data_IF_074641718869
#
_entry.id   IF_074641718869
#
_cell.length_a   1.000
_cell.length_b   1.000
_cell.length_c   1.000
_cell.angle_alpha   90.00
_cell.angle_beta   90.00
_cell.angle_gamma   90.00
#
_symmetry.space_group_name_H-M   'P 1'
#
loop_
_entity.id
_entity.type
_entity.pdbx_description
1 polymer ?
#
# COMPACT_ATOMS: atom_id res chain seq x y z
N UNK A 1 -1.19 3.82 -15.99
CA UNK A 1 -1.41 3.33 -14.87
C UNK A 1 -1.25 4.38 -13.78
N UNK A 2 -2.24 4.09 -12.86
CA UNK A 2 -2.87 5.01 -11.75
C UNK A 2 -1.82 4.81 -10.23
N UNK A 3 -1.93 5.86 -10.11
CA UNK A 3 -0.51 5.69 -8.79
C UNK A 3 -1.44 5.17 -7.43
N UNK A 4 -2.43 4.84 -7.62
CA UNK A 4 -3.17 3.87 -6.20
C UNK A 4 -2.75 3.04 -6.40
N UNK A 5 -2.78 2.43 -8.12
CA UNK A 5 -2.34 0.75 -8.06
C UNK A 5 -1.11 0.58 -7.97
N UNK A 6 -0.46 1.41 -8.44
CA UNK A 6 1.08 1.00 -8.55
C UNK A 6 1.55 0.66 -6.84
N UNK A 7 0.63 1.83 -6.11
CA UNK A 7 1.04 1.16 -4.74
C UNK A 7 0.48 0.07 -4.56
N UNK A 8 -0.35 0.04 -4.65
CA UNK A 8 -1.29 -1.51 -4.20
C UNK A 8 -0.57 -2.78 -4.97
N UNK A 9 -0.30 -2.87 -5.64
CA UNK A 9 0.54 -3.66 -6.68
C UNK A 9 2.15 -3.99 -5.84
N UNK A 10 2.59 -2.91 -5.60
CA UNK A 10 4.05 -3.16 -4.66
C UNK A 10 3.54 -3.51 -3.51
N UNK A 11 2.49 -2.99 -2.37
CA UNK A 11 2.56 -3.58 -1.17
C UNK A 11 1.90 -4.86 -1.16
N UNK A 12 1.23 -5.06 -2.08
CA UNK A 12 -0.02 -6.73 -2.52
C UNK A 12 1.43 -7.67 -2.44
N UNK A 13 2.61 -7.45 -3.68
CA UNK A 13 3.51 -8.04 -3.72
C UNK A 13 4.81 -8.29 -2.42
N UNK A 14 4.92 -7.25 -1.81
CA UNK A 14 5.46 -7.15 -0.54
C UNK A 14 4.80 -8.25 0.30
N UNK A 15 3.71 -8.34 0.79
CA UNK A 15 2.87 -9.21 1.85
C UNK A 15 2.93 -10.51 1.41
N UNK A 16 2.87 -11.04 -0.01
CA UNK A 16 2.94 -12.24 -0.69
C UNK A 16 4.05 -12.83 -0.47
N UNK A 17 5.23 -12.03 -1.03
CA UNK A 17 6.62 -12.84 -0.59
C UNK A 17 7.38 -12.66 0.77
N UNK A 18 6.62 -12.31 1.86
CA UNK A 18 6.48 -12.26 2.95
C UNK A 18 6.76 -11.30 3.70
N UNK A 19 7.73 -10.34 2.69
CA UNK A 19 8.41 -8.73 3.31
C UNK A 19 8.07 -8.03 4.12
N UNK A 20 6.51 -7.91 4.13
CA UNK A 20 5.63 -7.28 4.92
C UNK A 20 4.63 -8.33 5.32
N UNK A 21 4.00 -8.52 6.64
CA UNK A 21 2.55 -8.88 7.50
C UNK A 21 1.53 -8.21 6.68
N UNK A 22 0.57 -8.98 6.71
CA UNK A 22 -0.38 -8.50 6.53
C UNK A 22 -1.11 -6.67 7.15
N UNK A 23 -0.57 -6.21 8.27
CA UNK A 23 -1.00 -5.35 9.07
C UNK A 23 -0.51 -4.38 9.04
N UNK A 24 1.24 -4.27 8.67
CA UNK A 24 2.05 -3.73 9.13
C UNK A 24 1.66 -2.52 7.70
N UNK A 25 1.38 -2.47 6.75
CA UNK A 25 0.96 -1.39 6.02
C UNK A 25 0.29 -0.87 6.49
N UNK A 26 -0.66 -1.11 7.46
CA UNK A 26 -1.65 0.18 7.94
C UNK A 26 -0.74 1.40 8.54
N UNK A 27 0.46 0.91 9.34
CA UNK A 27 1.06 1.87 9.72
C UNK A 27 1.98 2.51 9.37
N UNK A 28 2.40 2.33 7.38
CA UNK A 28 3.47 3.07 7.13
C UNK A 28 2.41 3.75 6.22
N UNK A 29 1.70 4.53 6.17
CA UNK A 29 1.02 5.11 5.39
C UNK A 29 1.95 6.68 5.27
N UNK A 30 2.22 6.76 6.20
CA UNK A 30 3.22 8.32 6.41
C UNK A 30 4.33 7.95 5.05
N UNK A 31 5.10 6.92 5.46
CA UNK A 31 6.47 6.65 5.02
C UNK A 31 5.92 5.82 3.49
N UNK A 32 5.50 5.58 3.21
CA UNK A 32 4.77 5.42 1.74
C UNK A 32 4.62 6.73 1.03
N UNK A 33 4.08 7.36 1.41
CA UNK A 33 3.34 8.59 0.85
C UNK A 33 4.83 9.34 0.65
N UNK A 34 6.05 9.33 1.76
CA UNK A 34 7.05 10.30 0.95
C UNK A 34 8.26 9.04 0.01
N UNK A 35 8.04 7.49 0.35
CA UNK A 35 8.94 7.01 -0.67
C UNK A 35 8.30 7.14 -1.85
N UNK A 36 6.97 7.21 -2.51
CA UNK A 36 6.77 7.12 -3.67
C UNK A 36 6.23 8.42 -3.87
N UNK A 37 6.07 9.71 -3.39
CA UNK A 37 6.34 11.17 -3.44
C UNK A 37 4.46 11.47 -3.90
N UNK A 38 3.41 10.29 -3.54
CA UNK A 38 2.38 10.78 -3.41
C UNK A 38 1.66 11.23 -2.28
N UNK A 39 0.29 11.70 -2.85
CA UNK A 39 -0.56 12.09 -1.33
C UNK A 39 -0.55 11.32 -0.46
N UNK A 40 -1.05 11.53 0.95
CA UNK A 40 -1.75 10.29 1.95
C UNK A 40 -2.87 9.66 0.95
N UNK A 41 -3.83 10.78 0.61
CA UNK A 41 -4.96 10.37 0.00
C UNK A 41 -4.87 9.01 -0.88
N UNK A 42 -3.85 9.24 -1.93
CA UNK A 42 -3.65 8.42 -3.05
C UNK A 42 -2.48 6.95 -2.37
N UNK A 43 -2.12 7.22 -0.93
CA UNK A 43 -1.50 5.97 -0.55
C UNK A 43 -2.96 4.96 0.09
N UNK A 44 -3.84 6.03 1.01
CA UNK A 44 -5.52 5.53 1.62
C UNK A 44 -5.89 4.90 0.76
N UNK A 45 -6.02 5.37 -0.83
CA UNK A 45 -7.08 4.51 -1.53
C UNK A 45 -6.43 3.42 -1.98
N UNK A 46 -5.42 2.98 -2.31
CA UNK A 46 -4.22 1.67 -2.21
C UNK A 46 -4.54 0.87 -0.86
N UNK A 47 -4.16 1.53 -0.09
CA UNK A 47 -4.37 0.46 1.58
C UNK A 47 -5.86 -0.49 1.51
N UNK A 48 -6.83 0.87 1.20
CA UNK A 48 -8.41 0.35 1.27
C UNK A 48 -8.55 -0.85 0.93
N UNK A 49 -8.20 -0.73 -0.67
CA UNK A 49 -8.25 -1.85 -1.37
C UNK A 49 -7.53 -3.03 -1.24
N UNK A 50 -6.68 -3.01 -0.56
CA UNK A 50 -5.69 -3.90 -0.15
C UNK A 50 -6.99 -4.71 1.40
N UNK A 51 -6.97 -3.68 1.82
CA UNK A 51 -8.39 -4.66 3.24
C UNK A 51 -9.35 -5.53 2.99
N UNK A 52 -10.18 -4.22 1.56
CA UNK A 52 -11.26 -4.94 0.81
C UNK A 52 -10.67 -6.71 0.39
N UNK A 53 -9.66 -6.41 -0.22
CA UNK A 53 -9.04 -7.49 -1.00
C UNK A 53 -8.81 -9.33 0.06
N UNK A 54 -8.41 -8.08 1.42
CA UNK A 54 -8.81 -9.43 2.25
C UNK A 54 -6.95 -9.46 3.02
N UNK A 55 -6.04 -8.68 2.54
CA UNK A 55 -4.57 -8.52 2.63
C UNK A 55 -4.73 -8.07 4.10
#
# INVERSE_FOLDING_TARGET
MSKYKEVYNDIKEKITNGTLKAREFLSSEAELARKYSYSKDTIRKALSMLELDGY
#
